data_IF_160295084335
#
_entry.id   IF_160295084335
#
_cell.length_a   1.000
_cell.length_b   1.000
_cell.length_c   1.000
_cell.angle_alpha   90.00
_cell.angle_beta   90.00
_cell.angle_gamma   90.00
#
_symmetry.space_group_name_H-M   'P 1'
#
loop_
_entity.id
_entity.type
_entity.pdbx_description
1 polymer ?
#
# COMPACT_ATOMS: atom_id res chain seq x y z
N UNK A 1 14.92 -7.33 1.91
CA UNK A 1 15.80 -6.52 1.21
C UNK A 1 15.10 -5.13 0.73
N UNK A 2 16.13 -4.40 1.57
CA UNK A 2 15.85 -2.45 1.15
C UNK A 2 16.77 -2.73 0.29
N UNK A 3 16.41 -2.14 -1.14
CA UNK A 3 16.97 -1.16 -2.55
C UNK A 3 16.96 -0.13 -2.44
N UNK A 4 18.08 0.83 -2.73
CA UNK A 4 17.70 2.38 -3.03
C UNK A 4 19.03 2.48 -4.34
N UNK A 5 18.00 3.24 -5.31
CA UNK A 5 19.32 3.28 -6.26
C UNK A 5 18.61 5.49 -6.29
N UNK A 6 19.85 6.16 -6.46
CA UNK A 6 20.12 7.53 -6.72
C UNK A 6 20.41 8.31 -7.70
N UNK A 7 20.12 9.11 -7.49
CA UNK A 7 21.19 9.79 -9.13
C UNK A 7 22.11 9.75 -9.47
N UNK A 8 22.91 9.81 -7.68
CA UNK A 8 24.28 10.09 -7.23
C UNK A 8 24.81 11.20 -6.65
N UNK A 9 25.59 11.17 -6.40
CA UNK A 9 26.78 12.07 -5.51
C UNK A 9 27.58 13.46 -5.96
N UNK A 10 27.00 14.67 -5.65
CA UNK A 10 27.66 15.74 -6.38
C UNK A 10 27.59 16.77 -5.48
N UNK A 11 28.50 18.04 -5.56
CA UNK A 11 28.26 19.25 -5.18
C UNK A 11 27.16 19.63 -4.67
N UNK A 12 26.47 20.44 -3.93
CA UNK A 12 25.27 20.81 -3.43
C UNK A 12 24.74 21.78 -4.80
N UNK A 13 23.93 21.36 -5.79
CA UNK A 13 23.31 22.01 -6.48
C UNK A 13 21.83 22.07 -6.78
N UNK A 14 21.11 22.84 -7.32
CA UNK A 14 19.14 22.98 -7.73
C UNK A 14 19.14 21.89 -9.16
N UNK A 15 20.37 22.34 -10.06
CA UNK A 15 20.26 21.53 -11.12
C UNK A 15 21.04 20.09 -11.26
N UNK A 16 20.65 19.35 -12.19
CA UNK A 16 21.13 17.99 -12.21
C UNK A 16 21.30 18.19 -14.18
N UNK A 17 22.30 17.59 -14.45
CA UNK A 17 22.46 16.65 -15.97
C UNK A 17 22.61 15.53 -15.96
N UNK A 18 23.03 14.72 -16.89
CA UNK A 18 23.08 13.20 -17.34
C UNK A 18 24.43 12.96 -17.20
N UNK A 19 25.50 13.52 -16.70
CA UNK A 19 26.57 13.12 -16.27
C UNK A 19 26.79 12.49 -14.46
N UNK A 20 25.77 12.44 -13.92
CA UNK A 20 25.34 11.74 -12.63
C UNK A 20 25.83 9.97 -13.03
N UNK A 21 27.14 9.34 -12.35
CA UNK A 21 26.82 8.31 -11.91
C UNK A 21 25.92 7.78 -11.17
N UNK A 22 24.62 6.75 -10.74
CA UNK A 22 23.87 6.26 -9.94
C UNK A 22 24.55 5.68 -8.95
N UNK A 23 24.13 6.03 -7.70
CA UNK A 23 24.42 5.06 -6.47
C UNK A 23 23.24 4.49 -6.10
N UNK A 24 23.69 2.83 -5.95
CA UNK A 24 22.98 1.40 -5.78
C UNK A 24 23.61 1.61 -4.01
N UNK A 25 22.79 1.42 -3.17
CA UNK A 25 22.73 1.05 -1.97
C UNK A 25 21.63 -0.22 -1.67
N UNK A 26 21.82 -1.28 -1.07
CA UNK A 26 20.91 -2.49 -0.80
C UNK A 26 21.46 -3.51 0.54
N UNK A 27 20.53 -3.88 1.41
CA UNK A 27 20.82 -4.58 2.51
C UNK A 27 19.74 -4.86 3.12
N UNK A 28 19.90 -6.54 3.99
CA UNK A 28 19.57 -6.97 4.32
C UNK A 28 18.49 -7.23 5.69
N UNK A 29 17.22 -7.15 5.96
CA UNK A 29 16.58 -7.50 6.97
C UNK A 29 15.92 -8.40 7.36
N UNK A 30 16.21 -8.67 8.63
CA UNK A 30 15.37 -9.74 9.13
C UNK A 30 14.07 -9.28 9.68
N UNK A 31 13.18 -9.95 8.80
CA UNK A 31 11.65 -9.63 9.25
C UNK A 31 10.78 -10.86 9.49
N UNK A 32 9.94 -10.64 10.36
CA UNK A 32 8.86 -11.37 11.13
C UNK A 32 7.86 -11.45 10.32
N UNK A 33 8.01 -12.31 9.15
CA UNK A 33 6.80 -11.98 8.23
C UNK A 33 6.23 -13.58 8.08
N UNK A 34 4.79 -13.76 8.53
CA UNK A 34 3.62 -14.55 8.99
C UNK A 34 3.18 -14.59 7.61
N UNK A 35 3.59 -14.77 7.05
CA UNK A 35 2.74 -15.31 5.10
C UNK A 35 1.62 -16.69 5.53
N UNK A 36 1.96 -17.56 6.98
CA UNK A 36 1.18 -18.82 7.13
C UNK A 36 0.28 -18.43 8.12
N UNK A 37 0.54 -17.11 9.16
CA UNK A 37 -0.81 -16.93 10.02
C UNK A 37 -1.85 -16.52 9.35
N UNK A 38 -3.20 -16.97 9.91
CA UNK A 38 -4.37 -15.54 8.94
C UNK A 38 -3.64 -14.05 9.68
N UNK A 39 -4.24 -13.47 8.87
CA UNK A 39 -3.83 -11.97 9.27
C UNK A 39 -5.21 -11.29 9.99
N UNK A 40 -4.50 -10.93 11.02
CA UNK A 40 -5.30 -9.83 12.04
C UNK A 40 -5.78 -8.13 11.20
N UNK A 41 -7.43 -7.85 11.04
CA UNK A 41 -7.14 -6.83 10.57
C UNK A 41 -6.55 -5.58 11.54
N UNK A 42 -6.44 -4.95 10.51
CA UNK A 42 -5.85 -3.66 10.80
C UNK A 42 -6.79 -2.39 11.32
N UNK A 43 -6.54 -1.66 12.23
CA UNK A 43 -7.01 -0.07 12.25
C UNK A 43 -6.08 1.09 11.37
N UNK A 44 -7.25 2.02 10.39
CA UNK A 44 -6.55 2.91 10.27
C UNK A 44 -6.87 4.15 10.44
N UNK A 45 -6.30 5.38 10.58
CA UNK A 45 -6.32 6.54 11.13
C UNK A 45 -6.62 7.60 9.77
N UNK A 46 -7.52 8.48 9.58
CA UNK A 46 -7.23 9.80 8.14
C UNK A 46 -6.11 10.49 9.00
N UNK A 47 -5.91 11.52 7.71
CA UNK A 47 -4.75 11.91 7.79
C UNK A 47 -5.19 13.07 6.70
N UNK A 48 -4.76 14.61 6.86
CA UNK A 48 -4.35 14.94 5.63
C UNK A 48 -3.68 14.69 4.38
N UNK A 49 -3.38 14.68 3.37
CA UNK A 49 -2.30 14.46 2.57
C UNK A 49 -1.82 15.60 2.18
N UNK A 50 -0.71 15.70 2.82
CA UNK A 50 0.30 16.89 2.94
C UNK A 50 1.61 16.57 2.08
N UNK A 51 1.77 15.10 1.22
CA UNK A 51 2.78 15.18 0.81
C UNK A 51 2.73 15.94 -0.91
N UNK A 52 4.34 15.91 -1.13
CA UNK A 52 4.39 16.95 -2.52
C UNK A 52 3.33 16.59 -3.79
N UNK A 53 2.65 17.42 -4.69
CA UNK A 53 2.54 16.85 -6.05
C UNK A 53 3.03 15.44 -7.17
N UNK A 54 4.15 14.82 -6.86
CA UNK A 54 4.26 14.03 -7.58
C UNK A 54 4.46 13.20 -6.46
N UNK A 55 3.83 12.05 -5.76
CA UNK A 55 3.53 10.88 -5.45
C UNK A 55 3.55 9.67 -5.99
N UNK A 56 3.88 9.94 -7.86
CA UNK A 56 3.86 9.38 -8.23
C UNK A 56 5.72 8.97 -8.11
N UNK A 57 6.33 9.60 -8.53
CA UNK A 57 8.00 9.40 -8.14
C UNK A 57 8.52 8.53 -6.93
N UNK A 58 9.03 7.67 -6.68
CA UNK A 58 8.85 7.12 -5.34
C UNK A 58 10.68 7.95 -4.84
N UNK A 59 10.47 8.55 -3.74
CA UNK A 59 11.89 9.04 -3.30
C UNK A 59 12.11 8.94 -2.27
N UNK A 60 13.46 9.11 -1.26
CA UNK A 60 13.35 8.93 -0.03
C UNK A 60 12.94 10.45 1.09
N UNK A 61 12.47 11.10 0.01
CA UNK A 61 12.33 12.53 1.02
C UNK A 61 10.51 11.94 1.34
N UNK A 62 10.25 11.52 2.73
CA UNK A 62 9.03 10.77 3.22
C UNK A 62 8.63 11.46 4.04
N UNK A 63 9.11 13.00 4.46
CA UNK A 63 8.64 13.35 5.60
C UNK A 63 6.68 13.49 5.85
N UNK A 64 6.24 13.49 4.57
CA UNK A 64 4.63 13.82 4.61
C UNK A 64 4.21 12.37 5.11
N UNK A 65 4.94 11.79 4.81
CA UNK A 65 4.81 10.11 4.69
C UNK A 65 4.91 9.81 6.66
N UNK A 66 5.90 10.12 6.97
CA UNK A 66 6.38 9.65 8.23
C UNK A 66 5.20 10.69 9.09
N UNK A 67 5.41 11.93 9.14
CA UNK A 67 4.04 12.65 9.71
C UNK A 67 2.38 11.96 9.59
N UNK A 68 2.20 11.58 8.73
CA UNK A 68 1.09 10.67 8.47
C UNK A 68 0.81 9.41 9.41
N UNK A 69 1.92 9.10 9.40
CA UNK A 69 1.90 7.68 10.21
C UNK A 69 2.51 7.70 11.56
N UNK A 70 2.84 9.18 12.39
CA UNK A 70 3.05 9.13 13.25
C UNK A 70 1.54 10.07 13.78
N UNK A 71 1.04 10.82 13.15
CA UNK A 71 -0.07 11.08 13.76
C UNK A 71 -1.15 9.70 14.12
N UNK A 72 -1.20 9.04 12.84
CA UNK A 72 -2.19 7.27 12.79
C UNK A 72 -1.70 6.50 14.29
N UNK A 73 -0.40 6.36 14.47
CA UNK A 73 0.21 5.90 15.60
C UNK A 73 -0.73 6.54 16.94
N UNK A 74 -0.35 7.46 16.95
CA UNK A 74 -0.71 8.65 18.18
C UNK A 74 -2.18 8.62 18.16
N UNK A 75 -2.86 7.88 17.21
CA UNK A 75 -4.51 8.09 17.44
C UNK A 75 -4.54 6.08 17.66
N UNK A 76 -3.93 5.58 18.05
CA UNK A 76 -3.58 3.77 17.77
C UNK A 76 -4.06 3.19 16.88
N UNK A 77 -3.75 3.37 15.67
CA UNK A 77 -3.89 3.15 14.54
C UNK A 77 -2.18 2.50 14.20
N UNK A 78 -2.68 1.59 13.18
CA UNK A 78 -1.70 0.54 12.36
C UNK A 78 -1.02 1.56 11.47
N UNK A 79 -1.61 2.44 10.63
CA UNK A 79 -1.46 3.31 9.18
C UNK A 79 -2.52 4.41 9.27
N UNK A 80 -2.01 5.11 8.39
CA UNK A 80 -2.63 6.46 7.94
C UNK A 80 -3.32 5.95 6.29
N UNK A 81 -4.29 6.96 6.83
CA UNK A 81 -5.25 6.61 5.62
C UNK A 81 -5.59 8.46 5.09
N UNK A 82 -4.74 8.63 3.94
CA UNK A 82 -4.78 10.00 3.81
C UNK A 82 -5.50 11.06 2.22
N UNK A 83 -6.29 11.86 3.03
CA UNK A 83 -7.14 12.74 2.40
C UNK A 83 -6.66 13.76 1.82
N UNK A 84 -7.09 14.01 0.48
CA UNK A 84 -6.53 14.88 -0.36
C UNK A 84 -7.42 16.20 0.12
N UNK A 85 -7.20 17.47 0.07
CA UNK A 85 -7.72 18.69 -0.08
C UNK A 85 -9.20 18.82 -0.90
N UNK A 86 -9.99 17.83 -1.45
CA UNK A 86 -10.77 17.95 -2.34
C UNK A 86 -11.95 16.67 -1.61
N UNK A 87 -11.11 16.00 -0.76
CA UNK A 87 -11.97 14.96 0.38
C UNK A 87 -11.77 13.67 -0.29
N UNK A 88 -11.28 13.27 -1.46
CA UNK A 88 -10.80 12.10 -2.11
C UNK A 88 -9.96 11.64 -1.48
N UNK A 89 -9.72 10.26 -1.01
CA UNK A 89 -8.82 9.23 -0.29
C UNK A 89 -7.39 8.72 -1.13
N UNK A 90 -6.13 8.78 -1.71
CA UNK A 90 -5.64 9.24 -2.17
C UNK A 90 -4.79 7.75 -1.68
N UNK A 91 -4.26 7.43 -0.69
CA UNK A 91 -3.76 6.07 -0.84
C UNK A 91 -3.25 5.91 1.20
N UNK A 92 -2.51 4.95 1.47
CA UNK A 92 -2.41 4.54 3.27
C UNK A 92 -0.99 5.63 3.04
N UNK A 93 -0.34 6.03 4.18
CA UNK A 93 1.21 6.39 4.40
C UNK A 93 2.59 5.46 4.13
N UNK A 94 2.31 4.00 3.34
CA UNK A 94 3.27 3.16 2.98
C UNK A 94 2.69 2.61 2.02
N UNK A 95 1.39 2.16 1.77
CA UNK A 95 0.46 1.08 1.13
C UNK A 95 -0.70 1.34 0.12
N UNK A 96 -0.48 1.08 -1.17
CA UNK A 96 -2.00 1.44 -1.39
C UNK A 96 -2.79 0.60 -0.92
N UNK A 97 -4.17 1.69 -1.06
CA UNK A 97 -5.11 1.09 -0.32
C UNK A 97 -6.33 0.90 -1.71
N UNK A 98 -7.63 -0.19 -0.94
CA UNK A 98 -8.26 -1.19 -1.97
C UNK A 98 -9.47 -1.49 -0.96
N UNK A 99 -10.80 -1.24 -1.88
CA UNK A 99 -12.41 -1.34 -0.53
C UNK A 99 -12.78 -2.56 -1.58
N UNK A 100 -13.84 -3.12 -0.92
CA UNK A 100 -14.91 -3.87 -1.73
C UNK A 100 -16.07 -3.53 -0.91
N UNK A 101 -16.79 -3.09 -2.29
CA UNK A 101 -18.16 -2.78 -2.28
C UNK A 101 -19.27 -3.25 -3.67
N UNK A 102 -19.87 -4.24 -2.81
CA UNK A 102 -21.16 -4.89 -3.79
C UNK A 102 -20.36 -5.70 -4.61
N UNK A 103 -19.34 -6.70 -3.86
CA UNK A 103 -18.59 -7.48 -5.13
C UNK A 103 -17.72 -7.04 -6.05
N UNK A 104 -17.50 -5.37 -5.99
CA UNK A 104 -16.83 -4.91 -7.12
C UNK A 104 -15.65 -4.43 -6.15
N UNK A 105 -14.43 -4.55 -6.60
CA UNK A 105 -13.04 -4.07 -6.10
C UNK A 105 -12.68 -2.67 -7.02
N UNK A 106 -12.69 -1.91 -5.99
CA UNK A 106 -12.59 -0.32 -5.73
C UNK A 106 -10.86 0.20 -5.67
N UNK A 107 -10.28 0.59 -6.42
CA UNK A 107 -9.06 1.56 -6.68
C UNK A 107 -8.65 2.63 -7.16
N UNK A 108 -8.42 3.42 -6.77
CA UNK A 108 -8.27 4.61 -7.02
C UNK A 108 -7.14 4.38 -8.61
N UNK A 109 -7.23 5.41 -9.40
CA UNK A 109 -6.65 5.27 -11.18
C UNK A 109 -5.18 5.81 -10.62
N UNK A 110 -4.47 5.41 -11.63
CA UNK A 110 -2.93 5.82 -11.10
C UNK A 110 -3.05 7.31 -12.14
N UNK A 111 -2.24 8.21 -11.41
CA UNK A 111 -2.14 9.51 -11.34
C UNK A 111 -1.10 9.73 -10.66
N UNK A 112 -0.70 11.32 -10.73
CA UNK A 112 0.66 11.88 -9.89
C UNK A 112 0.06 11.78 -8.13
N UNK A 113 -1.37 11.49 -7.96
CA UNK A 113 -1.52 11.53 -6.64
C UNK A 113 -1.06 10.45 -5.83
N UNK A 114 -0.98 9.23 -6.16
CA UNK A 114 -0.19 8.13 -5.49
C UNK A 114 0.86 7.35 -6.59
N UNK A 115 1.58 6.17 -5.70
CA UNK A 115 2.72 5.47 -5.95
C UNK A 115 2.01 4.16 -6.81
N UNK A 116 2.43 3.95 -7.93
CA UNK A 116 2.52 3.27 -8.70
C UNK A 116 2.76 2.14 -8.01
N UNK A 117 2.44 1.30 -7.46
CA UNK A 117 2.78 0.24 -6.67
C UNK A 117 2.83 -0.95 -6.92
N UNK A 118 4.20 -1.76 -7.14
CA UNK A 118 4.48 -2.91 -7.80
C UNK A 118 3.33 -3.92 -7.40
N UNK A 119 3.10 -4.49 -5.63
CA UNK A 119 2.10 -4.98 -5.13
C UNK A 119 0.87 -4.89 -5.48
N UNK A 120 0.03 -2.86 -5.70
CA UNK A 120 -0.94 -3.06 -6.36
C UNK A 120 -1.45 -3.64 -7.54
N UNK A 121 0.13 -3.22 -8.86
CA UNK A 121 -0.30 -4.05 -9.93
C UNK A 121 -0.46 -5.25 -10.13
N UNK A 122 0.58 -5.59 -8.94
CA UNK A 122 0.02 -7.62 -9.15
C UNK A 122 -1.56 -8.28 -8.59
N UNK A 123 -1.67 -7.09 -7.65
CA UNK A 123 -3.70 -7.22 -6.67
C UNK A 123 -4.30 -6.91 -7.72
N UNK A 124 -4.33 -6.37 -8.77
CA UNK A 124 -5.11 -6.07 -10.30
C UNK A 124 -5.23 -7.19 -11.01
N UNK A 125 -3.99 -7.79 -11.32
CA UNK A 125 -3.94 -9.21 -11.92
C UNK A 125 -4.74 -10.18 -11.62
N UNK A 126 -4.02 -10.50 -10.07
CA UNK A 126 -4.98 -11.12 -9.16
C UNK A 126 -6.53 -11.45 -9.50
N UNK A 127 -7.12 -9.77 -9.03
CA UNK A 127 -8.41 -9.86 -9.00
C UNK A 127 -9.17 -10.29 -9.91
N UNK A 128 -8.82 -9.73 -11.36
CA UNK A 128 -8.72 -10.13 -12.53
C UNK A 128 -8.84 -11.17 -12.96
N UNK A 129 -7.89 -12.88 -12.39
CA UNK A 129 -7.85 -13.94 -12.24
C UNK A 129 -9.12 -14.49 -11.51
N UNK A 130 -9.38 -13.98 -10.44
CA UNK A 130 -10.62 -14.01 -9.99
C UNK A 130 -12.26 -13.60 -10.38
N UNK A 131 -11.96 -12.68 -12.01
CA UNK A 131 -13.10 -12.52 -12.00
C UNK A 131 -14.08 -11.07 -11.15
N UNK A 132 -13.43 -10.59 -10.67
CA UNK A 132 -13.55 -9.30 -10.09
C UNK A 132 -13.85 -8.32 -10.99
N UNK A 133 -15.09 -7.82 -10.69
CA UNK A 133 -15.29 -6.32 -11.46
C UNK A 133 -14.38 -5.15 -10.84
N UNK A 134 -13.58 -4.71 -11.48
CA UNK A 134 -12.68 -3.95 -10.88
C UNK A 134 -12.86 -2.37 -11.61
N UNK A 135 -13.05 -1.32 -10.80
CA UNK A 135 -13.67 0.17 -10.64
C UNK A 135 -12.11 0.77 -10.21
N UNK A 136 -11.57 1.65 -11.01
CA UNK A 136 -10.98 2.35 -10.87
C UNK A 136 -10.77 3.73 -11.04
N UNK A 137 -11.31 4.06 -10.01
CA UNK A 137 -12.55 5.80 -9.94
C UNK A 137 -11.46 6.19 -8.99
N UNK A 138 -11.84 7.40 -8.42
CA UNK A 138 -11.73 8.16 -7.24
C UNK A 138 -12.78 8.03 -6.76
N UNK A 139 -12.80 8.22 -5.60
CA UNK A 139 -13.59 7.80 -4.16
C UNK A 139 -13.31 9.12 -2.90
N UNK A 140 -14.64 9.23 -2.71
CA UNK A 140 -14.69 9.78 -0.84
C UNK A 140 -14.14 8.86 0.13
N UNK A 141 -14.26 9.63 1.35
CA UNK A 141 -13.73 8.56 2.66
C UNK A 141 -15.44 7.86 2.99
N UNK A 142 -16.84 8.89 2.30
CA UNK A 142 -17.86 8.29 3.31
C UNK A 142 -18.30 6.64 2.08
N UNK A 143 -17.38 6.86 0.41
CA UNK A 143 -17.34 5.64 0.35
C UNK A 143 -17.03 4.75 0.82
N UNK A 144 -15.82 4.87 1.16
CA UNK A 144 -15.34 3.89 1.81
C UNK A 144 -15.82 3.53 3.03
N UNK A 145 -16.09 4.43 3.66
CA UNK A 145 -16.79 3.90 5.27
C UNK A 145 -17.91 3.00 5.16
N UNK A 146 -18.50 3.15 3.90
CA UNK A 146 -19.77 2.50 3.70
C UNK A 146 -18.97 0.68 2.60
N UNK A 147 -17.99 0.32 2.84
CA UNK A 147 -17.78 -0.52 2.00
C UNK A 147 -18.10 -1.78 3.05
N UNK A 148 -17.71 -2.87 2.20
CA UNK A 148 -18.59 -4.26 2.97
C UNK A 148 -17.00 -5.22 3.12
N UNK A 149 -15.94 -4.61 2.55
CA UNK A 149 -14.59 -5.02 2.89
C UNK A 149 -13.01 -4.10 2.84
N UNK A 150 -12.50 -3.93 3.24
CA UNK A 150 -10.95 -2.23 2.99
C UNK A 150 -9.92 -3.54 2.97
N UNK A 151 -8.85 -3.29 2.32
CA UNK A 151 -7.92 -3.92 2.70
C UNK A 151 -6.56 -2.57 2.00
N UNK A 152 -5.04 -3.06 2.43
CA UNK A 152 -4.06 -2.63 1.82
C UNK A 152 -2.81 -3.37 1.92
N UNK A 153 -2.12 -2.92 0.49
CA UNK A 153 -1.07 -3.11 -0.03
C UNK A 153 -0.15 -2.81 -0.03
N UNK A 154 1.20 -3.81 0.53
CA UNK A 154 2.53 -3.06 0.29
C UNK A 154 3.46 -4.74 0.20
N UNK A 155 4.57 -4.39 -0.46
CA UNK A 155 5.87 -5.40 -0.61
C UNK A 155 6.11 -6.18 0.88
N UNK A 156 5.82 -5.53 1.91
CA UNK A 156 6.46 -5.51 2.93
C UNK A 156 4.67 -6.72 3.79
N UNK A 157 3.76 -6.30 3.17
CA UNK A 157 2.74 -6.74 4.55
C UNK A 157 1.55 -7.67 3.39
N UNK A 158 1.87 -7.63 1.70
CA UNK A 158 1.14 -8.39 0.87
C UNK A 158 -0.19 -7.41 0.79
N UNK A 159 -0.68 -8.61 1.33
CA UNK A 159 -2.71 -8.56 1.50
C UNK A 159 -3.41 -8.06 3.32
N UNK A 160 -2.88 -7.06 3.73
CA UNK A 160 -3.65 -6.62 4.96
C UNK A 160 -4.84 -6.12 5.09
N UNK A 161 -5.68 -7.17 6.12
CA UNK A 161 -6.58 -5.86 5.97
C UNK A 161 -7.50 -5.28 6.74
N UNK A 162 -8.40 -4.67 6.23
CA UNK A 162 -8.99 -3.54 7.27
C UNK A 162 -9.87 -3.46 7.96
N UNK A 163 -10.38 -3.43 9.35
CA UNK A 163 -11.61 -3.68 10.10
C UNK A 163 -11.87 -2.51 10.29
N UNK A 164 -10.90 -1.46 10.42
CA UNK A 164 -11.71 -0.12 11.04
C UNK A 164 -11.01 0.91 10.53
N UNK A 165 -11.72 2.22 10.50
CA UNK A 165 -11.02 3.49 9.49
C UNK A 165 -11.71 4.68 11.08
N UNK A 166 -11.00 5.35 11.53
CA UNK A 166 -10.96 6.06 12.40
C UNK A 166 -12.24 5.35 13.62
N UNK A 167 -13.34 5.43 14.00
CA UNK A 167 -13.76 5.32 14.88
C UNK A 167 -14.82 4.17 13.76
N UNK A 168 -15.30 3.92 13.04
CA UNK A 168 -16.07 3.23 11.46
C UNK A 168 -15.73 1.91 11.58
N UNK A 169 -16.35 1.15 12.04
CA UNK A 169 -15.91 -0.24 11.50
C UNK A 169 -16.34 -0.92 9.72
N UNK A 170 -15.71 -0.94 9.85
CA UNK A 170 -15.28 -1.36 7.93
C UNK A 170 -16.16 -3.28 7.84
N UNK A 171 -17.12 -3.18 7.30
CA UNK A 171 -18.15 -4.59 7.31
C UNK A 171 -18.56 -4.93 8.89
N UNK A 172 -17.94 -5.90 8.90
CA UNK A 172 -17.93 -6.50 10.47
C UNK A 172 -16.99 -6.10 11.40
N UNK A 173 -15.80 -5.63 10.47
CA UNK A 173 -14.50 -5.51 11.23
C UNK A 173 -13.47 -6.69 11.30
N UNK A 174 -14.24 -7.57 10.80
CA UNK A 174 -13.49 -9.11 10.38
C UNK A 174 -12.48 -8.85 9.14
N UNK A 175 -12.01 -10.44 8.52
CA UNK A 175 -11.49 -10.63 6.99
C UNK A 175 -12.66 -10.90 6.77
N UNK A 176 -13.17 -10.48 5.79
CA UNK A 176 -13.82 -10.34 4.57
C UNK A 176 -13.74 -11.56 3.85
N UNK A 177 -14.55 -11.98 3.03
CA UNK A 177 -14.25 -13.48 2.06
C UNK A 177 -13.53 -12.81 1.14
N UNK A 178 -13.69 -12.00 0.40
CA UNK A 178 -13.32 -11.58 -0.73
C UNK A 178 -11.16 -10.97 -0.42
N UNK A 179 -11.21 -10.52 0.78
CA UNK A 179 -10.33 -9.96 0.73
C UNK A 179 -9.19 -11.16 1.30
N UNK A 180 -9.92 -11.95 1.92
CA UNK A 180 -9.12 -13.22 2.36
C UNK A 180 -8.66 -14.54 0.87
N UNK A 181 -9.27 -14.41 0.10
CA UNK A 181 -9.30 -15.24 -1.41
C UNK A 181 -8.41 -14.58 -2.12
N UNK A 182 -8.16 -13.26 -2.18
CA UNK A 182 -7.40 -12.29 -2.90
C UNK A 182 -5.58 -12.83 -2.20
N UNK A 183 -5.79 -12.67 -0.73
CA UNK A 183 -4.45 -12.73 0.28
C UNK A 183 -3.81 -14.14 0.00
N UNK A 184 -5.34 -15.17 -0.61
CA UNK A 184 -4.15 -16.54 -0.73
C UNK A 184 -3.76 -16.58 -1.83
N UNK A 185 -4.41 -16.42 -3.04
CA UNK A 185 -4.46 -16.01 -4.62
C UNK A 185 -2.36 -15.32 -4.48
N UNK A 186 -2.49 -14.39 -4.02
CA UNK A 186 -1.38 -13.24 -4.01
C UNK A 186 0.09 -14.67 -3.45
N UNK A 187 -0.19 -14.92 -2.54
CA UNK A 187 0.66 -16.02 -1.58
C UNK A 187 1.07 -17.11 -2.48
N UNK A 188 -0.24 -17.69 -3.13
CA UNK A 188 0.11 -18.43 -4.09
C UNK A 188 0.93 -17.93 -5.49
N UNK A 189 0.70 -17.11 -5.57
CA UNK A 189 1.73 -16.40 -6.98
C UNK A 189 2.99 -16.46 -6.51
N UNK A 190 3.17 -15.65 -5.33
CA UNK A 190 4.23 -15.22 -4.76
C UNK A 190 4.92 -16.55 -4.21
N UNK A 191 4.63 -17.30 -3.85
CA UNK A 191 5.46 -18.61 -3.78
C UNK A 191 5.80 -19.84 -5.18
N UNK A 192 4.99 -19.36 -6.05
CA UNK A 192 5.43 -19.87 -6.98
C UNK A 192 6.15 -19.11 -8.11
N UNK A 193 6.29 -18.03 -7.74
CA UNK A 193 7.30 -17.32 -8.37
C UNK A 193 8.98 -17.66 -7.91
N UNK A 194 9.09 -17.77 -6.54
CA UNK A 194 10.18 -17.62 -5.43
C UNK A 194 10.16 -19.43 -5.16
N UNK A 195 10.69 -19.93 -5.82
CA UNK A 195 10.94 -21.60 -5.49
C UNK A 195 11.76 -21.68 -4.32
N UNK A 196 11.39 -22.75 -3.20
CA UNK A 196 12.16 -23.02 -1.45
C UNK A 196 13.63 -22.78 -2.12
N UNK A 197 14.47 -22.19 -1.72
CA UNK A 197 15.82 -22.34 -1.39
C UNK A 197 16.07 -23.64 -0.87
N UNK A 198 16.86 -24.74 -1.44
CA UNK A 198 17.42 -25.36 -0.41
C UNK A 198 18.34 -25.33 0.71
N UNK A 199 17.41 -25.97 1.45
CA UNK A 199 17.94 -25.88 3.26
C UNK A 199 19.67 -26.35 2.97
N UNK A 200 20.55 -25.40 2.58
CA UNK A 200 21.73 -25.86 2.98
C UNK A 200 22.11 -26.14 4.22
N UNK A 201 22.70 -27.45 4.21
CA UNK A 201 22.38 -28.28 5.59
C UNK A 201 24.10 -27.55 5.64
#
# INVERSE_FOLDING_TARGET
>A
MYLQVTRGSRDRSYLYDDQYEPTVFAFTQKEKFAADAPPQPVALATTPDIRWARRDIKTTNLLGQVMAKQAAHLAGAYEALMIAPDGDVTEAGSSSFFFIKDRELWVRPVSNDILHGITRQTMLRVAEQHQLKIREETYTLDQVLAADEAFITAASIYVLPVGRIDDTEIGDGGVGPVTASLRSAYLELARAEFPKVPETA
#
